data_IF_327757412636
#
_entry.id   IF_327757412636
#
_cell.length_a   1.000
_cell.length_b   1.000
_cell.length_c   1.000
_cell.angle_alpha   90.00
_cell.angle_beta   90.00
_cell.angle_gamma   90.00
#
_symmetry.space_group_name_H-M   'P 1'
#
loop_
_entity.id
_entity.type
_entity.pdbx_description
1 polymer ?
#
# COMPACT_ATOMS: atom_id res chain seq x y z
N UNK A 1 -26.00 -9.14 -2.32
CA UNK A 1 -25.06 -10.74 -3.03
C UNK A 1 -25.18 -11.55 -2.63
N UNK A 2 -25.71 -12.83 -3.84
CA UNK A 2 -25.76 -14.10 -3.81
C UNK A 2 -24.56 -14.00 -2.90
N UNK A 3 -24.93 -15.64 -2.70
CA UNK A 3 -23.94 -16.39 -1.53
C UNK A 3 -22.75 -17.22 -2.33
N UNK A 4 -22.93 -17.53 -4.12
CA UNK A 4 -22.25 -17.70 -4.46
C UNK A 4 -21.25 -16.77 -5.26
N UNK A 5 -21.73 -15.36 -5.60
CA UNK A 5 -21.07 -14.20 -5.99
C UNK A 5 -20.18 -13.74 -4.60
N UNK A 6 -20.46 -13.99 -2.87
CA UNK A 6 -19.65 -13.58 -2.19
C UNK A 6 -18.56 -14.81 -1.75
N UNK A 7 -19.08 -16.09 -2.00
CA UNK A 7 -17.94 -17.27 -1.96
C UNK A 7 -16.74 -17.24 -3.18
N UNK A 8 -17.43 -16.56 -4.41
CA UNK A 8 -16.57 -16.53 -5.70
C UNK A 8 -16.03 -15.07 -5.60
N UNK A 9 -16.05 -14.22 -4.86
CA UNK A 9 -15.76 -12.33 -5.27
C UNK A 9 -14.34 -12.41 -5.12
N UNK A 10 -12.79 -13.34 -5.21
CA UNK A 10 -11.50 -12.93 -5.51
C UNK A 10 -11.17 -14.30 -6.27
N UNK A 11 -11.86 -14.52 -7.09
CA UNK A 11 -11.51 -15.83 -7.35
C UNK A 11 -11.84 -15.69 -9.00
N UNK A 12 -10.79 -16.26 -10.44
CA UNK A 12 -11.10 -15.75 -11.65
C UNK A 12 -11.44 -17.62 -12.07
N UNK A 13 -11.95 -18.15 -12.94
CA UNK A 13 -12.64 -19.30 -13.45
C UNK A 13 -11.19 -19.57 -14.47
N UNK A 14 -11.16 -20.64 -14.65
CA UNK A 14 -9.88 -21.39 -15.76
C UNK A 14 -10.79 -22.27 -16.35
N UNK A 15 -11.26 -21.60 -17.11
CA UNK A 15 -12.64 -21.79 -18.45
C UNK A 15 -11.58 -23.36 -18.78
N UNK A 16 -10.70 -23.70 -19.21
CA UNK A 16 -10.08 -24.84 -19.69
C UNK A 16 -10.38 -25.94 -18.64
N UNK A 17 -10.70 -25.78 -17.56
CA UNK A 17 -10.21 -27.17 -16.53
C UNK A 17 -11.94 -27.44 -16.55
N UNK A 18 -13.04 -26.38 -16.37
CA UNK A 18 -14.33 -26.64 -16.67
C UNK A 18 -14.99 -27.94 -16.96
N UNK A 19 -14.89 -28.24 -18.16
CA UNK A 19 -15.00 -30.00 -18.52
C UNK A 19 -14.43 -30.83 -18.20
N UNK A 20 -13.24 -30.69 -17.65
CA UNK A 20 -12.61 -32.13 -16.95
C UNK A 20 -13.59 -31.84 -15.72
N UNK A 21 -13.66 -31.52 -14.85
CA UNK A 21 -14.16 -31.07 -13.61
C UNK A 21 -15.74 -31.73 -13.65
N UNK A 22 -16.47 -31.30 -14.60
CA UNK A 22 -18.18 -32.17 -15.19
C UNK A 22 -18.64 -31.33 -15.21
N UNK A 23 -18.12 -30.25 -15.73
CA UNK A 23 -19.21 -29.01 -16.37
C UNK A 23 -19.81 -28.97 -17.46
N UNK A 24 -21.40 -28.79 -17.93
CA UNK A 24 -21.30 -29.36 -19.34
C UNK A 24 -21.85 -27.78 -20.04
N UNK A 25 -21.12 -27.72 -21.12
CA UNK A 25 -21.18 -26.23 -21.49
C UNK A 25 -22.50 -26.17 -22.34
N UNK A 26 -23.37 -25.06 -22.24
CA UNK A 26 -24.79 -24.90 -22.46
C UNK A 26 -25.18 -23.55 -23.09
N UNK A 27 -25.43 -23.48 -24.46
CA UNK A 27 -24.81 -22.34 -25.38
C UNK A 27 -23.25 -21.46 -24.68
N UNK A 28 -23.50 -20.22 -24.45
CA UNK A 28 -22.19 -19.54 -24.10
C UNK A 28 -22.02 -20.00 -22.42
N UNK A 29 -22.96 -20.60 -21.34
CA UNK A 29 -22.41 -21.10 -19.86
C UNK A 29 -22.20 -22.30 -20.15
N UNK A 30 -21.81 -22.54 -18.65
CA UNK A 30 -21.31 -24.00 -18.01
C UNK A 30 -22.10 -24.31 -16.52
N UNK A 31 -22.68 -25.45 -16.51
CA UNK A 31 -23.79 -25.80 -15.67
C UNK A 31 -22.98 -27.10 -15.23
N UNK A 32 -22.91 -27.02 -13.96
CA UNK A 32 -22.50 -28.47 -13.30
C UNK A 32 -23.73 -28.95 -12.31
N UNK A 33 -23.86 -30.12 -12.11
CA UNK A 33 -25.02 -30.63 -11.36
C UNK A 33 -24.24 -31.88 -10.96
N UNK A 34 -24.75 -32.00 -9.18
CA UNK A 34 -24.51 -32.80 -8.27
C UNK A 34 -25.33 -33.28 -7.23
N UNK A 35 -26.06 -34.36 -7.16
CA UNK A 35 -26.64 -34.86 -6.27
C UNK A 35 -26.50 -34.89 -4.83
N UNK A 36 -26.61 -34.66 -3.52
CA UNK A 36 -26.14 -34.41 -2.32
C UNK A 36 -27.08 -34.86 -0.91
N UNK A 37 -26.51 -34.69 -0.12
CA UNK A 37 -27.41 -35.39 1.27
C UNK A 37 -28.01 -36.62 0.95
N UNK A 38 -27.58 -37.86 0.59
CA UNK A 38 -28.15 -38.92 0.31
C UNK A 38 -28.87 -38.67 -1.04
N UNK A 39 -29.41 -37.86 -1.55
CA UNK A 39 -30.45 -38.07 -2.59
C UNK A 39 -31.37 -37.42 -2.84
N UNK A 40 -31.57 -36.25 -1.70
CA UNK A 40 -32.61 -35.35 -1.22
C UNK A 40 -32.35 -34.22 -1.54
N UNK A 41 -31.17 -33.43 -2.22
CA UNK A 41 -31.08 -32.55 -3.08
C UNK A 41 -29.90 -32.54 -4.05
N UNK A 42 -30.71 -31.51 -5.52
CA UNK A 42 -29.63 -31.24 -6.14
C UNK A 42 -28.60 -30.31 -6.46
N UNK A 43 -27.41 -29.92 -6.48
CA UNK A 43 -26.86 -28.73 -6.45
C UNK A 43 -27.02 -28.02 -7.92
N UNK A 44 -27.42 -27.11 -8.11
CA UNK A 44 -27.05 -26.36 -10.10
C UNK A 44 -26.29 -25.64 -10.32
N UNK A 45 -24.77 -25.35 -10.40
CA UNK A 45 -23.74 -24.62 -9.92
C UNK A 45 -23.46 -24.11 -11.91
N UNK A 46 -23.49 -22.70 -12.47
CA UNK A 46 -23.37 -22.24 -13.31
C UNK A 46 -22.88 -21.21 -13.17
N UNK A 47 -21.67 -21.27 -14.38
CA UNK A 47 -20.62 -20.08 -14.24
C UNK A 47 -21.06 -19.47 -15.88
N UNK A 48 -21.16 -18.33 -16.36
CA UNK A 48 -21.83 -17.49 -17.57
C UNK A 48 -20.77 -17.57 -18.15
N UNK A 49 -19.92 -16.93 -19.48
CA UNK A 49 -18.87 -16.89 -20.41
C UNK A 49 -18.02 -15.65 -19.40
N UNK A 50 -18.74 -14.33 -18.81
CA UNK A 50 -18.36 -13.29 -18.25
C UNK A 50 -17.57 -13.86 -16.72
N UNK A 51 -17.07 -15.39 -16.28
CA UNK A 51 -17.14 -15.85 -15.34
C UNK A 51 -17.83 -15.69 -14.10
N UNK A 52 -18.85 -15.28 -14.35
CA UNK A 52 -20.55 -14.92 -12.84
C UNK A 52 -20.24 -16.47 -12.46
N UNK A 53 -20.86 -16.16 -11.07
CA UNK A 53 -21.05 -17.64 -10.71
C UNK A 53 -22.51 -17.93 -9.95
N UNK A 54 -23.25 -18.58 -10.49
CA UNK A 54 -24.44 -18.18 -10.21
C UNK A 54 -24.96 -19.68 -9.33
N UNK A 55 -25.87 -20.36 -8.53
CA UNK A 55 -25.82 -21.45 -8.35
C UNK A 55 -27.60 -21.43 -7.71
N UNK A 56 -28.24 -23.02 -7.62
CA UNK A 56 -29.18 -23.24 -6.99
C UNK A 56 -29.33 -23.94 -6.84
N UNK A 57 -29.84 -24.67 -5.45
CA UNK A 57 -30.12 -26.02 -4.48
C UNK A 57 -31.77 -26.32 -5.38
N UNK A 58 -32.00 -27.26 -5.39
CA UNK A 58 -33.58 -27.74 -5.66
C UNK A 58 -33.68 -29.44 -4.17
N UNK A 59 -34.61 -29.18 -3.99
CA UNK A 59 -35.02 -30.51 -3.10
C UNK A 59 -36.03 -31.33 -4.18
N UNK A 60 -35.59 -32.44 -4.17
CA UNK A 60 -35.69 -33.57 -5.03
C UNK A 60 -37.14 -33.94 -4.91
N UNK A 61 -37.62 -33.73 -3.26
CA UNK A 61 -38.37 -34.64 -2.76
C UNK A 61 -39.71 -33.54 -3.38
N UNK A 62 -39.21 -32.28 -3.18
CA UNK A 62 -40.44 -31.29 -3.72
C UNK A 62 -40.62 -30.83 -5.27
N UNK A 63 -39.47 -30.99 -5.95
CA UNK A 63 -39.04 -30.49 -7.00
C UNK A 63 -38.82 -29.05 -7.02
N UNK A 64 -38.71 -27.96 -5.88
CA UNK A 64 -38.96 -26.67 -5.51
C UNK A 64 -37.19 -25.57 -4.93
N UNK A 65 -36.58 -25.00 -5.30
CA UNK A 65 -35.56 -24.18 -4.83
C UNK A 65 -35.91 -24.23 -3.37
N UNK A 66 -34.74 -24.77 -2.75
CA UNK A 66 -34.77 -24.58 -1.53
C UNK A 66 -33.62 -23.31 -0.87
N UNK A 67 -34.81 -22.01 -0.88
CA UNK A 67 -34.23 -21.05 -0.35
C UNK A 67 -34.13 -20.79 0.67
N UNK A 68 -34.18 -21.47 2.05
CA UNK A 68 -33.81 -21.34 3.02
C UNK A 68 -32.37 -21.18 3.34
N UNK A 69 -31.51 -21.84 2.57
CA UNK A 69 -30.25 -22.00 2.65
C UNK A 69 -29.58 -20.59 2.66
N UNK A 70 -30.19 -19.56 1.69
CA UNK A 70 -30.11 -17.91 1.18
C UNK A 70 -30.23 -17.16 2.62
N UNK A 71 -30.96 -17.60 3.88
CA UNK A 71 -31.30 -16.59 5.15
C UNK A 71 -30.66 -17.20 6.23
N UNK A 72 -29.92 -15.55 5.90
CA UNK A 72 -28.51 -15.88 7.08
C UNK A 72 -28.62 -15.86 8.35
N UNK A 73 -30.60 -15.55 8.55
CA UNK A 73 -30.83 -15.81 10.47
C UNK A 73 -31.39 -17.15 10.32
N UNK A 74 -31.58 -17.94 9.67
CA UNK A 74 -32.22 -19.18 10.05
C UNK A 74 -30.98 -20.26 10.22
N UNK A 75 -31.28 -20.59 11.84
CA UNK A 75 -30.22 -21.35 12.07
C UNK A 75 -30.47 -23.02 12.53
N UNK A 76 -31.12 -23.51 11.91
CA UNK A 76 -31.67 -24.54 12.31
C UNK A 76 -31.28 -25.43 11.80
N UNK A 77 -30.33 -26.62 12.54
CA UNK A 77 -28.96 -27.29 12.66
C UNK A 77 -29.25 -28.62 10.95
N UNK A 78 -30.36 -28.80 10.68
CA UNK A 78 -30.63 -29.04 9.09
C UNK A 78 -29.98 -28.10 8.20
N UNK A 79 -30.11 -27.19 8.00
CA UNK A 79 -30.43 -25.57 6.83
C UNK A 79 -28.80 -25.30 6.91
N UNK A 80 -27.98 -25.45 8.33
CA UNK A 80 -26.95 -25.31 8.17
C UNK A 80 -26.03 -26.70 8.16
N UNK A 81 -26.45 -27.76 7.72
CA UNK A 81 -26.16 -28.79 7.22
C UNK A 81 -26.12 -28.82 5.65
N UNK A 82 -27.02 -28.42 4.99
CA UNK A 82 -27.41 -28.25 3.68
C UNK A 82 -26.78 -27.29 3.32
N UNK A 83 -26.49 -25.81 3.92
CA UNK A 83 -25.50 -24.82 3.52
C UNK A 83 -23.76 -25.13 3.40
N UNK A 84 -23.88 -26.42 4.45
CA UNK A 84 -22.00 -26.69 4.64
C UNK A 84 -22.14 -27.54 3.44
N UNK A 85 -22.81 -28.98 2.67
CA UNK A 85 -22.87 -29.47 2.04
C UNK A 85 -22.67 -28.83 0.87
N UNK A 86 -23.49 -28.13 0.30
CA UNK A 86 -23.69 -26.68 -0.45
C UNK A 86 -22.21 -26.01 -0.78
N UNK A 87 -21.26 -25.73 0.45
CA UNK A 87 -20.20 -24.98 0.39
C UNK A 87 -19.11 -26.31 0.31
N UNK A 88 -19.14 -27.15 0.05
CA UNK A 88 -18.30 -28.28 -0.04
C UNK A 88 -18.23 -28.64 -1.50
N UNK A 89 -19.26 -28.40 -2.12
CA UNK A 89 -19.55 -28.25 -3.31
C UNK A 89 -18.86 -27.25 -4.33
N UNK A 90 -19.28 -26.32 -3.36
CA UNK A 90 -18.64 -24.75 -4.03
C UNK A 90 -16.73 -24.89 -4.27
N UNK A 91 -16.49 -25.44 -2.81
CA UNK A 91 -15.09 -25.67 -2.42
C UNK A 91 -14.30 -26.08 -3.66
N UNK A 92 -14.97 -27.51 -3.55
CA UNK A 92 -14.34 -28.39 -4.77
C UNK A 92 -14.01 -27.62 -6.10
N UNK A 93 -15.00 -26.81 -6.37
CA UNK A 93 -15.37 -26.46 -7.99
C UNK A 93 -13.87 -25.26 -7.99
N UNK A 94 -14.21 -24.79 -6.53
CA UNK A 94 -13.35 -23.56 -6.37
C UNK A 94 -11.96 -24.33 -6.60
N UNK A 95 -11.70 -25.10 -5.36
CA UNK A 95 -10.42 -25.74 -5.94
C UNK A 95 -9.57 -26.17 -7.27
N UNK A 96 -10.20 -26.89 -8.13
CA UNK A 96 -10.19 -27.20 -8.93
C UNK A 96 -10.33 -25.84 -10.20
N UNK A 97 -11.35 -25.63 -10.63
CA UNK A 97 -11.72 -24.81 -11.47
C UNK A 97 -11.50 -23.05 -11.41
N UNK A 98 -11.08 -22.59 -9.96
CA UNK A 98 -10.20 -21.19 -9.91
C UNK A 98 -8.96 -21.52 -9.26
N UNK A 99 -8.50 -19.53 -9.56
CA UNK A 99 -7.37 -19.33 -9.20
C UNK A 99 -7.66 -18.00 -8.19
N UNK A 100 -6.98 -17.75 -7.04
CA UNK A 100 -7.16 -16.82 -6.30
C UNK A 100 -6.48 -15.49 -6.74
N UNK A 101 -7.36 -14.30 -6.67
CA UNK A 101 -6.98 -12.67 -7.02
C UNK A 101 -6.82 -12.18 -5.87
N UNK A 102 -5.58 -11.25 -5.87
CA UNK A 102 -5.73 -10.81 -4.44
C UNK A 102 -6.47 -9.54 -4.66
N UNK A 103 -7.63 -8.88 -5.48
CA UNK A 103 -8.53 -8.09 -5.57
C UNK A 103 -10.06 -8.38 -6.17
N UNK A 104 -10.76 -7.62 -5.94
CA UNK A 104 -12.24 -8.03 -6.33
C UNK A 104 -12.49 -7.59 -7.85
N UNK A 105 -11.88 -6.31 -7.85
CA UNK A 105 -11.81 -5.81 -9.47
C UNK A 105 -11.19 -6.25 -10.53
N UNK A 106 -11.66 -6.87 -11.85
CA UNK A 106 -9.98 -7.22 -12.83
C UNK A 106 -9.43 -6.61 -13.32
N UNK A 107 -9.67 -5.16 -13.55
CA UNK A 107 -9.20 -3.97 -13.91
C UNK A 107 -7.89 -3.99 -12.55
N UNK A 108 -7.90 -3.94 -11.25
CA UNK A 108 -6.76 -4.00 -9.98
C UNK A 108 -6.12 -4.91 -10.15
N UNK A 109 -6.51 -6.35 -10.84
CA UNK A 109 -5.98 -7.78 -10.84
C UNK A 109 -4.96 -7.73 -12.06
N UNK A 110 -5.63 -7.07 -12.99
CA UNK A 110 -4.54 -6.76 -14.27
C UNK A 110 -3.34 -5.25 -13.84
N UNK A 111 -3.72 -4.65 -13.02
CA UNK A 111 -3.18 -3.27 -13.01
C UNK A 111 -1.70 -4.21 -11.91
N UNK A 112 -2.05 -5.43 -10.67
CA UNK A 112 -1.13 -6.00 -9.97
C UNK A 112 -0.50 -6.80 -10.89
N UNK A 113 -0.27 -7.49 -12.25
CA UNK A 113 0.18 -8.00 -13.23
C UNK A 113 0.80 -7.22 -13.83
N UNK A 114 0.52 -6.00 -14.05
CA UNK A 114 1.47 -5.86 -15.07
C UNK A 114 2.92 -4.94 -14.05
N UNK A 115 2.47 -4.26 -12.85
CA UNK A 115 3.35 -4.24 -11.81
C UNK A 115 4.37 -5.41 -11.48
N UNK A 116 3.82 -6.09 -11.37
CA UNK A 116 4.71 -7.20 -10.94
C UNK A 116 5.66 -7.93 -12.37
N UNK A 117 4.82 -7.77 -13.25
CA UNK A 117 5.97 -8.22 -14.84
C UNK A 117 6.98 -6.75 -14.83
N UNK A 118 6.10 -5.66 -14.85
CA UNK A 118 7.44 -4.41 -15.17
C UNK A 118 8.59 -4.24 -14.27
N UNK A 119 7.93 -4.11 -12.70
CA UNK A 119 9.04 -3.83 -11.76
C UNK A 119 9.45 -4.81 -11.14
N UNK A 120 8.47 -5.82 -10.65
CA UNK A 120 8.56 -6.94 -9.59
C UNK A 120 8.61 -6.54 -7.86
N UNK A 121 7.83 -5.08 -7.85
CA UNK A 121 7.11 -5.00 -6.62
C UNK A 121 6.31 -5.75 -6.24
N UNK A 122 6.75 -5.99 -4.71
CA UNK A 122 5.47 -7.07 -4.16
C UNK A 122 4.72 -5.84 -3.75
N UNK A 123 3.34 -5.94 -3.38
CA UNK A 123 2.53 -5.47 -2.36
C UNK A 123 2.52 -6.18 -0.95
N UNK A 124 2.40 -4.88 -0.29
CA UNK A 124 2.37 -5.26 1.67
C UNK A 124 0.72 -4.61 1.57
N UNK A 125 0.77 -4.90 3.07
CA UNK A 125 -0.70 -4.71 3.60
C UNK A 125 -0.71 -4.03 5.16
N UNK A 126 -0.65 -2.29 4.63
CA UNK A 126 0.41 -1.61 5.50
C UNK A 126 -0.86 -1.62 6.86
N UNK A 127 -2.04 -1.92 6.96
CA UNK A 127 -3.00 -1.52 7.57
C UNK A 127 -3.61 -2.77 8.79
N UNK A 128 -3.09 -3.07 9.90
CA UNK A 128 -3.85 -4.24 10.48
C UNK A 128 -5.03 -4.50 10.22
N UNK A 129 -6.19 -3.07 10.67
CA UNK A 129 -7.31 -2.92 10.88
C UNK A 129 -8.44 -3.35 9.77
N UNK A 130 -7.67 -2.59 8.31
CA UNK A 130 -7.76 -2.88 6.61
C UNK A 130 -7.09 -3.66 5.84
N UNK A 131 -6.95 -4.78 6.58
CA UNK A 131 -6.35 -5.84 5.53
C UNK A 131 -6.73 -5.97 3.84
N UNK A 132 -7.71 -5.49 3.24
CA UNK A 132 -7.89 -5.48 2.05
C UNK A 132 -7.53 -4.20 1.65
N UNK A 133 -6.72 -3.12 2.72
CA UNK A 133 -6.03 -2.06 1.76
C UNK A 133 -4.40 -3.02 1.48
N UNK A 134 -4.04 -2.46 0.13
CA UNK A 134 -3.02 -2.76 -0.24
C UNK A 134 -1.85 -1.88 -0.82
N UNK A 135 -0.84 -1.50 -0.59
CA UNK A 135 0.38 -0.92 -1.41
C UNK A 135 1.42 -1.49 -2.16
N UNK A 136 1.92 -0.07 -2.86
CA UNK A 136 2.92 -0.33 -3.23
C UNK A 136 4.24 0.70 -2.90
N UNK A 137 5.07 -0.01 -2.77
CA UNK A 137 6.39 0.84 -2.52
C UNK A 137 7.77 0.74 -2.94
N UNK A 138 8.59 1.50 -3.53
CA UNK A 138 9.64 1.44 -4.16
C UNK A 138 10.70 0.55 -3.13
N UNK A 139 11.06 -0.21 -4.05
CA UNK A 139 12.31 -1.12 -2.60
C UNK A 139 13.61 -0.77 -2.22
N UNK A 140 14.04 0.50 -2.62
CA UNK A 140 15.10 1.32 -3.01
C UNK A 140 14.65 2.20 -1.04
N UNK A 141 13.33 2.85 -1.64
CA UNK A 141 13.61 3.65 -0.06
C UNK A 141 11.86 4.00 0.42
N UNK A 142 11.10 2.76 0.11
CA UNK A 142 10.12 2.85 1.24
C UNK A 142 8.96 3.68 0.60
N UNK A 143 9.13 4.64 0.30
CA UNK A 143 8.02 5.76 -0.40
C UNK A 143 6.85 4.83 -1.06
N UNK A 144 5.91 5.19 -0.80
CA UNK A 144 4.67 4.34 -1.43
C UNK A 144 4.44 5.54 -2.44
N UNK A 145 4.17 4.69 -3.38
CA UNK A 145 3.73 5.46 -4.91
C UNK A 145 2.24 4.80 -5.40
N UNK A 146 1.75 3.81 -4.82
CA UNK A 146 0.34 3.32 -4.87
C UNK A 146 -0.15 2.81 -3.89
N UNK A 147 -1.57 3.49 -3.54
CA UNK A 147 -2.18 2.82 -2.18
C UNK A 147 -3.78 1.67 -2.68
N UNK A 148 -4.12 1.09 -2.60
CA UNK A 148 -5.30 0.17 -3.46
C UNK A 148 -6.43 0.30 -2.11
N UNK A 149 -7.49 1.16 -1.53
CA UNK A 149 -8.39 0.77 -1.22
C UNK A 149 -9.46 0.41 -1.20
N UNK A 150 -10.55 -0.77 -0.68
CA UNK A 150 -12.17 -0.51 -0.96
C UNK A 150 -12.70 -0.14 -0.23
N UNK A 151 -13.49 0.76 -0.56
CA UNK A 151 -14.26 2.12 0.21
C UNK A 151 -15.67 2.19 -0.28
N UNK A 152 -16.51 2.37 0.52
CA UNK A 152 -18.03 3.38 0.16
C UNK A 152 -17.67 4.68 -1.24
N UNK A 153 -18.22 4.23 -2.51
CA UNK A 153 -17.84 5.83 -3.14
C UNK A 153 -18.83 6.64 -2.85
N UNK A 154 -18.91 6.70 -1.71
CA UNK A 154 -19.60 8.31 -0.88
C UNK A 154 -18.67 8.49 0.08
N UNK A 155 -17.41 8.21 0.42
CA UNK A 155 -16.21 8.74 0.70
C UNK A 155 -15.66 9.84 0.15
N UNK A 156 -15.39 9.66 -1.72
CA UNK A 156 -14.61 10.54 -2.26
C UNK A 156 -15.24 11.38 -2.75
N UNK A 157 -14.50 12.69 -3.06
CA UNK A 157 -14.81 14.22 -3.09
C UNK A 157 -15.96 14.02 -4.57
N UNK A 158 -16.81 13.48 -4.60
CA UNK A 158 -17.80 13.48 -5.60
C UNK A 158 -18.17 14.63 -6.27
N UNK A 159 -17.75 16.00 -5.56
CA UNK A 159 -18.26 17.13 -6.29
C UNK A 159 -19.69 17.59 -6.12
N UNK A 160 -20.29 18.16 -7.55
CA UNK A 160 -21.81 18.70 -7.78
C UNK A 160 -22.70 17.54 -8.42
N UNK A 161 -22.00 16.27 -8.02
CA UNK A 161 -22.41 14.96 -9.09
C UNK A 161 -23.66 14.61 -8.12
N UNK A 162 -25.09 14.68 -8.92
CA UNK A 162 -26.10 14.08 -7.73
C UNK A 162 -25.57 12.17 -7.91
N UNK A 163 -25.61 11.53 -7.44
CA UNK A 163 -25.85 9.97 -6.92
C UNK A 163 -26.74 9.57 -6.17
N UNK A 164 -27.20 8.36 -6.58
CA UNK A 164 -28.56 7.53 -6.09
C UNK A 164 -27.58 6.93 -4.56
N UNK A 165 -28.70 6.73 -3.35
CA UNK A 165 -28.12 6.02 -2.02
C UNK A 165 -27.38 5.23 -2.10
N UNK A 166 -28.09 4.30 -3.09
CA UNK A 166 -27.54 2.89 -3.32
C UNK A 166 -25.85 3.11 -3.82
N UNK A 167 -25.63 3.86 -4.75
CA UNK A 167 -24.81 4.58 -5.18
C UNK A 167 -23.27 4.74 -4.46
N UNK A 168 -23.78 5.47 -3.56
CA UNK A 168 -22.99 6.24 -2.52
C UNK A 168 -22.60 5.09 -1.53
N UNK A 169 -23.48 4.07 -1.38
CA UNK A 169 -22.80 2.95 -0.66
C UNK A 169 -22.58 2.09 -1.20
N UNK A 170 -22.23 2.17 -2.17
CA UNK A 170 -21.46 1.16 -2.90
C UNK A 170 -19.73 0.98 -2.52
N UNK A 171 -19.12 -0.17 -2.64
CA UNK A 171 -18.29 -0.57 -2.24
C UNK A 171 -17.05 -0.33 -3.92
N UNK A 172 -16.17 0.30 -3.84
CA UNK A 172 -15.95 0.54 -4.98
C UNK A 172 -14.26 0.33 -5.05
N UNK A 173 -13.10 -0.16 -5.41
CA UNK A 173 -11.67 0.12 -5.23
C UNK A 173 -11.22 0.66 -6.20
N UNK A 174 -10.64 1.57 -5.11
CA UNK A 174 -9.34 2.89 -5.69
C UNK A 174 -8.29 3.08 -5.13
N UNK A 175 -7.27 3.73 -6.32
CA UNK A 175 -5.94 3.83 -6.14
C UNK A 175 -5.56 5.00 -6.05
N UNK A 176 -4.74 5.60 -4.70
CA UNK A 176 -4.20 7.17 -4.84
C UNK A 176 -2.77 6.65 -5.63
N UNK A 177 -2.78 7.92 -6.25
CA UNK A 177 -1.09 7.64 -7.18
C UNK A 177 -0.81 9.29 -7.03
N UNK A 178 0.18 9.11 -6.69
CA UNK A 178 1.11 10.91 -6.87
C UNK A 178 1.23 11.37 -8.50
N UNK A 179 1.02 12.41 -8.24
CA UNK A 179 1.14 12.90 -9.53
C UNK A 179 1.88 14.51 -9.50
N UNK A 180 2.38 14.77 -10.60
CA UNK A 180 2.76 16.47 -10.90
C UNK A 180 1.65 17.47 -10.76
N UNK A 181 1.61 18.15 -9.67
CA UNK A 181 0.64 19.13 -9.28
C UNK A 181 0.58 20.11 -10.22
N UNK A 182 1.05 20.20 -11.85
CA UNK A 182 0.76 20.88 -12.90
C UNK A 182 -0.18 20.32 -13.73
N UNK A 183 -0.13 18.81 -13.92
CA UNK A 183 -1.37 18.29 -14.71
C UNK A 183 -2.91 18.04 -13.44
N UNK A 184 -2.63 18.41 -12.27
CA UNK A 184 -3.77 18.18 -11.25
C UNK A 184 -4.89 19.05 -11.81
N UNK A 185 -5.21 20.05 -12.08
CA UNK A 185 -6.51 20.25 -13.12
C UNK A 185 -7.01 19.41 -14.26
N UNK A 186 -6.29 18.95 -14.99
CA UNK A 186 -6.72 18.19 -16.07
C UNK A 186 -6.89 16.57 -15.71
N UNK A 187 -6.18 16.58 -14.48
CA UNK A 187 -6.59 15.06 -14.47
C UNK A 187 -7.65 15.07 -13.73
N UNK A 188 -8.38 15.72 -12.64
CA UNK A 188 -9.74 16.42 -12.22
C UNK A 188 -10.54 16.05 -13.37
N UNK A 189 -10.26 16.94 -14.21
CA UNK A 189 -11.41 16.81 -15.44
C UNK A 189 -12.02 15.71 -15.89
N UNK A 190 -11.12 14.54 -15.90
CA UNK A 190 -11.48 13.01 -16.49
C UNK A 190 -12.13 12.32 -15.36
N UNK A 191 -13.64 11.86 -15.73
CA UNK A 191 -14.50 10.88 -15.21
C UNK A 191 -13.64 9.99 -14.32
N UNK A 192 -14.07 9.21 -13.19
CA UNK A 192 -13.42 8.41 -12.67
C UNK A 192 -12.08 8.95 -11.72
N UNK A 193 -11.48 9.97 -11.69
CA UNK A 193 -10.34 10.91 -11.34
C UNK A 193 -10.96 12.01 -10.04
N UNK A 194 -10.22 12.16 -9.22
CA UNK A 194 -10.79 12.29 -8.10
C UNK A 194 -9.82 12.97 -6.83
N UNK A 195 -10.06 14.10 -6.42
CA UNK A 195 -9.39 14.77 -5.27
C UNK A 195 -8.95 13.71 -4.03
N UNK A 196 -7.59 13.24 -4.25
CA UNK A 196 -7.05 12.57 -2.86
C UNK A 196 -7.97 11.80 -1.68
N UNK A 197 -8.04 10.68 -1.64
CA UNK A 197 -8.57 10.24 -0.45
C UNK A 197 -7.39 9.85 0.75
N UNK A 198 -7.40 10.36 2.03
CA UNK A 198 -6.74 10.60 3.09
C UNK A 198 -5.00 10.66 2.36
N UNK A 199 -4.84 11.01 1.15
CA UNK A 199 -3.33 11.63 0.97
C UNK A 199 -3.63 13.09 0.42
N UNK A 200 -2.10 13.60 0.22
CA UNK A 200 -2.22 14.92 -0.08
C UNK A 200 -2.95 15.73 -1.56
N UNK A 201 -3.70 16.05 -1.11
CA UNK A 201 -4.50 16.73 -2.42
C UNK A 201 -3.82 17.80 -3.89
N UNK A 202 -2.98 18.48 -3.22
CA UNK A 202 -1.94 18.69 -4.00
C UNK A 202 -1.20 18.00 -4.96
N UNK A 203 -0.84 16.68 -4.60
CA UNK A 203 0.29 16.23 -5.13
C UNK A 203 -0.06 14.77 -5.14
N UNK A 204 -1.64 14.11 -5.09
CA UNK A 204 -1.90 12.92 -4.97
C UNK A 204 -3.62 13.19 -5.88
N UNK A 205 -4.04 11.67 -6.70
CA UNK A 205 -5.41 11.78 -6.65
C UNK A 205 -6.02 9.92 -6.16
N UNK A 206 -6.83 10.16 -6.52
CA UNK A 206 -7.86 8.85 -6.21
C UNK A 206 -8.65 8.52 -7.64
N UNK A 207 -8.35 7.29 -7.61
CA UNK A 207 -8.64 6.99 -9.29
C UNK A 207 -9.64 5.46 -9.21
N UNK A 208 -10.68 5.53 -9.09
CA UNK A 208 -12.00 4.46 -8.98
C UNK A 208 -11.28 3.29 -10.26
N UNK A 209 -11.24 2.44 -9.81
CA UNK A 209 -10.68 1.05 -10.52
C UNK A 209 -11.84 -0.12 -11.37
N UNK A 210 -12.78 0.71 -11.82
CA UNK A 210 -14.37 0.53 -12.49
C UNK A 210 -14.33 0.42 -13.84
N UNK A 211 -13.22 0.36 -14.53
CA UNK A 211 -12.90 0.22 -16.08
C UNK A 211 -13.39 1.77 -16.73
N UNK A 212 -13.95 2.59 -16.39
CA UNK A 212 -13.83 3.95 -16.73
C UNK A 212 -12.84 4.60 -17.06
N UNK A 213 -11.19 4.64 -16.53
CA UNK A 213 -10.34 5.24 -17.20
C UNK A 213 -9.56 3.79 -17.69
N UNK A 214 -9.39 3.70 -19.04
CA UNK A 214 -8.12 2.66 -19.70
C UNK A 214 -6.97 2.18 -18.92
N UNK A 215 -6.64 1.10 -19.04
CA UNK A 215 -5.29 0.18 -18.35
C UNK A 215 -4.43 1.20 -19.05
N UNK A 216 -4.31 1.62 -20.44
CA UNK A 216 -2.87 1.96 -20.57
C UNK A 216 -2.74 3.31 -19.84
N UNK A 217 -3.66 4.18 -20.01
CA UNK A 217 -3.45 5.69 -19.50
C UNK A 217 -3.16 5.13 -17.90
N UNK A 218 -4.12 3.96 -17.03
CA UNK A 218 -3.51 4.09 -15.52
C UNK A 218 -2.42 3.56 -15.30
N UNK A 219 -2.04 2.44 -16.27
CA UNK A 219 -0.55 2.10 -15.90
C UNK A 219 0.28 3.32 -16.49
N UNK A 220 0.06 4.23 -17.10
CA UNK A 220 0.66 5.64 -17.19
C UNK A 220 1.12 6.18 -15.80
N UNK A 221 -0.16 6.51 -15.29
CA UNK A 221 -0.30 7.25 -13.90
C UNK A 221 0.27 6.39 -12.99
N UNK A 222 0.49 5.20 -12.87
CA UNK A 222 1.53 4.68 -12.22
C UNK A 222 2.70 4.71 -12.39
N UNK A 223 3.32 4.18 -13.15
CA UNK A 223 4.56 4.59 -14.03
C UNK A 223 4.63 6.35 -13.61
N UNK A 224 4.30 6.95 -13.39
CA UNK A 224 4.82 8.38 -13.51
C UNK A 224 4.69 8.31 -11.71
N UNK A 225 3.60 8.44 -11.39
CA UNK A 225 3.98 7.78 -9.46
C UNK A 225 5.07 7.22 -9.30
N UNK A 226 5.39 6.06 -9.98
CA UNK A 226 6.78 5.31 -9.47
C UNK A 226 7.76 6.68 -9.83
N UNK A 227 7.94 7.08 -10.64
CA UNK A 227 8.83 8.28 -10.91
C UNK A 227 9.50 9.01 -10.72
N UNK A 228 7.87 9.77 -10.13
CA UNK A 228 7.68 10.91 -8.82
C UNK A 228 8.14 10.38 -7.57
N UNK A 229 8.38 9.10 -7.26
CA UNK A 229 8.61 8.46 -5.80
C UNK A 229 9.48 7.91 -5.69
N UNK A 230 10.59 7.53 -6.79
CA UNK A 230 12.22 7.07 -7.14
C UNK A 230 13.00 7.42 -5.95
N UNK A 231 12.62 9.09 -5.84
CA UNK A 231 13.35 9.68 -4.78
C UNK A 231 14.72 10.14 -6.18
N UNK A 232 15.13 11.63 -5.95
CA UNK A 232 16.65 11.17 -6.52
C UNK A 232 17.53 10.46 -5.07
N UNK A 233 18.24 9.49 -6.22
CA UNK A 233 19.13 8.99 -5.03
C UNK A 233 20.12 9.88 -4.35
N UNK A 234 19.64 10.43 -3.06
CA UNK A 234 20.53 10.93 -2.36
C UNK A 234 21.29 10.05 -1.29
N UNK A 235 21.39 8.34 -1.25
CA UNK A 235 22.36 7.66 -0.80
C UNK A 235 23.63 8.48 -2.14
N UNK A 236 24.66 8.12 -1.73
CA UNK A 236 25.85 8.07 -2.19
C UNK A 236 26.00 6.80 -2.47
N UNK A 237 25.69 5.95 -3.55
CA UNK A 237 26.56 4.63 -3.72
C UNK A 237 28.11 4.56 -3.42
N UNK A 238 28.85 5.19 -4.11
CA UNK A 238 30.21 5.44 -4.28
C UNK A 238 30.88 6.03 -2.83
N UNK A 239 30.33 6.58 -1.73
CA UNK A 239 30.95 6.68 -0.97
C UNK A 239 29.71 7.27 0.52
N UNK A 240 30.20 8.03 1.43
CA UNK A 240 29.64 8.16 2.88
C UNK A 240 28.61 9.16 2.33
N UNK A 241 27.26 8.97 2.99
CA UNK A 241 26.19 9.71 3.25
C UNK A 241 26.57 11.08 4.23
N UNK A 242 25.27 12.20 4.50
CA UNK A 242 25.87 13.24 4.96
C UNK A 242 24.45 13.54 5.47
N UNK A 243 24.18 13.44 6.59
CA UNK A 243 23.02 13.53 7.56
C UNK A 243 23.04 14.54 8.38
N UNK A 244 21.86 15.36 8.77
CA UNK A 244 21.87 16.19 9.52
C UNK A 244 20.59 15.63 10.96
N UNK A 245 20.93 15.40 11.67
CA UNK A 245 19.94 15.31 12.89
C UNK A 245 19.83 16.60 13.41
N UNK A 246 17.77 16.41 13.84
CA UNK A 246 17.75 17.63 15.46
C UNK A 246 18.25 17.17 16.53
N UNK A 247 18.88 18.03 17.24
CA UNK A 247 18.96 17.42 18.96
C UNK A 247 18.33 18.69 19.71
N UNK A 248 17.86 18.27 21.07
CA UNK A 248 16.84 19.35 21.62
C UNK A 248 17.99 19.20 23.12
N UNK A 249 18.21 20.59 23.33
CA UNK A 249 19.22 20.62 24.97
C UNK A 249 18.67 20.54 25.99
N UNK A 250 17.36 20.43 25.48
CA UNK A 250 16.51 20.33 27.02
C UNK A 250 17.02 18.69 27.66
N UNK A 251 17.14 17.99 26.46
CA UNK A 251 17.02 16.54 26.46
C UNK A 251 18.77 15.75 26.14
N UNK A 252 19.55 16.70 25.71
CA UNK A 252 20.83 16.31 25.60
C UNK A 252 21.92 17.15 25.43
N UNK A 253 22.65 17.01 26.46
CA UNK A 253 23.77 17.76 26.95
C UNK A 253 25.66 17.51 26.41
N UNK A 254 24.84 17.64 24.84
CA UNK A 254 26.16 17.26 23.63
C UNK A 254 27.33 18.24 23.78
N UNK A 255 27.03 19.27 24.35
CA UNK A 255 27.70 20.17 24.99
C UNK A 255 29.22 20.00 26.06
N UNK A 256 28.32 19.72 27.02
CA UNK A 256 29.53 18.39 28.32
C UNK A 256 29.63 17.46 27.45
N UNK A 257 29.29 16.62 26.63
CA UNK A 257 30.01 15.24 26.21
C UNK A 257 30.80 15.20 25.64
N UNK A 258 30.45 16.36 24.67
CA UNK A 258 31.62 16.57 23.60
C UNK A 258 32.79 17.14 24.23
N UNK A 259 32.61 18.34 24.91
CA UNK A 259 33.50 18.48 26.10
C UNK A 259 34.50 17.99 27.07
N UNK A 260 33.99 15.88 26.93
CA UNK A 260 34.67 15.49 28.25
C UNK A 260 35.16 14.47 27.48
N UNK A 261 34.83 13.91 25.65
CA UNK A 261 34.84 13.26 25.20
C UNK A 261 35.07 13.11 23.66
N UNK A 262 36.07 13.04 22.80
CA UNK A 262 35.70 12.94 21.46
C UNK A 262 34.89 11.76 20.44
N UNK A 263 34.71 10.88 21.04
CA UNK A 263 33.68 9.90 20.43
C UNK A 263 32.75 10.08 21.78
N UNK A 264 31.49 9.85 21.35
CA UNK A 264 30.09 9.81 22.14
C UNK A 264 28.96 8.88 21.84
N UNK A 265 28.53 8.02 22.83
CA UNK A 265 27.23 7.59 22.00
C UNK A 265 26.16 7.99 21.36
N UNK A 266 25.44 7.77 20.46
CA UNK A 266 24.24 8.18 19.94
C UNK A 266 23.34 6.88 19.25
N UNK A 267 21.79 7.47 19.68
CA UNK A 267 21.17 6.76 19.01
C UNK A 267 20.88 6.30 17.62
N UNK A 268 20.83 5.55 17.62
CA UNK A 268 21.13 4.93 16.15
C UNK A 268 19.67 5.34 15.33
N UNK A 269 19.29 5.76 14.60
CA UNK A 269 18.00 6.39 14.21
C UNK A 269 18.45 6.33 12.09
N UNK A 270 17.04 6.19 11.50
CA UNK A 270 17.23 6.04 10.07
C UNK A 270 18.22 5.04 9.70
N UNK A 271 19.17 4.83 8.66
CA UNK A 271 19.50 3.57 7.57
C UNK A 271 21.14 4.11 8.12
N UNK A 272 21.36 4.92 9.04
CA UNK A 272 22.90 5.73 9.08
C UNK A 272 24.19 4.59 9.02
N UNK A 273 24.88 4.39 8.82
CA UNK A 273 26.09 3.51 8.69
C UNK A 273 27.46 4.34 9.46
N UNK A 274 28.34 3.07 9.91
CA UNK A 274 29.34 3.68 9.80
C UNK A 274 30.38 3.82 8.72
N UNK A 275 30.89 4.97 8.57
CA UNK A 275 31.70 5.57 7.47
C UNK A 275 30.80 6.97 7.33
N UNK A 276 29.57 6.96 7.47
CA UNK A 276 28.61 8.14 6.88
C UNK A 276 29.11 9.79 7.97
N UNK A 277 29.13 11.08 7.50
CA UNK A 277 28.56 12.11 8.33
C UNK A 277 27.93 12.32 8.36
N UNK A 278 27.87 12.92 10.25
CA UNK A 278 26.32 13.08 10.95
C UNK A 278 26.57 14.66 11.19
N UNK A 279 25.87 15.45 10.78
CA UNK A 279 25.89 16.91 11.73
C UNK A 279 24.59 16.96 12.75
N UNK A 280 24.95 17.70 13.78
CA UNK A 280 23.88 17.72 14.74
C UNK A 280 23.51 19.42 14.74
N UNK A 281 21.94 19.22 14.38
CA UNK A 281 21.22 20.83 14.31
C UNK A 281 20.48 20.80 15.45
N UNK A 282 21.04 22.04 16.63
CA UNK A 282 20.30 22.07 17.68
C UNK A 282 19.07 22.75 17.12
N UNK A 283 18.11 22.30 17.90
CA UNK A 283 16.79 23.05 17.83
C UNK A 283 16.54 24.76 18.68
N UNK A 284 15.01 24.49 18.69
CA UNK A 284 14.67 25.96 19.05
C UNK A 284 15.49 26.09 20.59
N UNK A 285 16.19 27.33 21.40
CA UNK A 285 16.46 28.49 20.91
C UNK A 285 17.68 28.64 19.76
N UNK A 286 18.29 27.62 19.89
CA UNK A 286 19.79 28.27 19.03
C UNK A 286 19.39 28.02 17.51
N UNK A 287 18.63 26.97 16.95
CA UNK A 287 18.63 27.00 15.38
C UNK A 287 19.34 26.90 14.39
N UNK A 288 20.72 26.28 14.45
CA UNK A 288 21.83 25.74 13.67
C UNK A 288 22.47 24.57 14.08
N UNK A 289 23.60 24.66 13.03
CA UNK A 289 24.33 23.67 13.17
C UNK A 289 25.31 23.97 13.73
N UNK A 290 25.70 23.09 14.61
CA UNK A 290 26.66 22.88 15.60
C UNK A 290 28.01 21.94 15.33
N UNK A 291 27.37 20.65 15.53
CA UNK A 291 28.45 19.70 15.47
C UNK A 291 28.39 19.17 14.06
N UNK A 292 29.69 18.57 13.67
CA UNK A 292 30.16 17.60 12.26
C UNK A 292 30.79 16.57 13.21
N UNK A 293 30.33 15.54 13.09
CA UNK A 293 31.06 14.45 13.20
C UNK A 293 31.19 13.05 12.24
N UNK A 294 31.97 12.59 12.26
CA UNK A 294 31.95 10.93 11.72
C UNK A 294 31.35 9.68 12.38
N UNK A 295 30.59 9.14 11.89
CA UNK A 295 30.16 7.74 12.40
C UNK A 295 31.12 6.49 12.47
N UNK A 296 31.42 6.72 13.44
CA UNK A 296 32.78 5.30 13.29
C UNK A 296 32.29 3.76 13.34
N UNK A 297 30.95 3.61 14.29
CA UNK A 297 30.67 2.51 14.45
C UNK A 297 28.83 2.86 14.76
N UNK A 298 28.64 1.24 14.05
CA UNK A 298 26.95 1.41 13.89
C UNK A 298 26.43 0.18 14.13
N UNK A 299 25.41 -0.23 14.56
CA UNK A 299 24.49 -1.35 15.12
C UNK A 299 24.83 -2.00 16.10
N UNK A 300 24.90 -0.87 17.36
CA UNK A 300 25.65 -1.87 18.80
C UNK A 300 24.32 -1.73 19.20
N UNK A 301 24.27 -3.10 19.88
CA UNK A 301 22.74 -3.81 20.53
C UNK A 301 23.36 -3.10 22.19
N UNK A 302 22.49 -3.13 22.76
CA UNK A 302 22.14 -2.71 23.87
C UNK A 302 21.42 -3.58 24.69
N UNK A 303 22.11 -3.96 25.84
CA UNK A 303 21.93 -5.89 26.38
C UNK A 303 20.79 -5.41 27.29
N UNK A 304 20.10 -4.63 27.30
CA UNK A 304 18.37 -4.34 27.69
C UNK A 304 17.86 -3.44 26.58
N UNK A 305 17.96 -3.09 25.15
CA UNK A 305 17.16 -2.71 23.77
C UNK A 305 16.89 -2.52 22.86
N UNK A 306 15.82 -2.86 22.47
CA UNK A 306 15.87 -2.94 20.91
C UNK A 306 16.75 -1.87 20.26
N UNK A 307 16.38 -0.66 20.74
CA UNK A 307 17.37 0.26 19.90
C UNK A 307 18.93 0.34 20.04
N UNK A 308 18.67 0.24 18.96
CA UNK A 308 20.45 0.67 18.37
C UNK A 308 21.15 1.65 18.49
N UNK A 309 22.28 1.72 18.66
CA UNK A 309 23.45 2.98 19.57
C UNK A 309 24.29 2.50 18.20
N UNK A 310 24.94 4.09 18.06
CA UNK A 310 26.02 3.64 17.12
C UNK A 310 27.13 5.48 17.91
N UNK A 311 28.35 5.08 17.61
CA UNK A 311 29.48 6.25 17.89
C UNK A 311 29.68 7.24 16.93
N UNK A 312 29.85 8.52 17.55
CA UNK A 312 29.95 9.47 16.63
C UNK A 312 31.43 10.20 17.25
N UNK A 313 32.55 10.47 16.34
CA UNK A 313 33.65 10.86 16.47
C UNK A 313 33.77 12.51 15.99
N UNK A 314 33.53 13.44 17.27
CA UNK A 314 33.59 14.79 16.86
C UNK A 314 34.92 15.19 15.48
N UNK A 315 34.26 15.66 14.75
CA UNK A 315 35.17 16.76 13.83
C UNK A 315 35.46 18.38 14.02
N UNK A 316 33.91 18.38 14.10
CA UNK A 316 34.26 19.85 14.19
C UNK A 316 32.76 20.50 15.02
N UNK A 317 33.01 21.79 15.47
CA UNK A 317 32.58 23.06 15.85
C UNK A 317 31.94 23.86 15.46
N UNK A 318 30.67 23.73 14.92
CA UNK A 318 30.81 25.36 14.49
C UNK A 318 30.52 26.35 15.76
N UNK A 319 30.21 27.64 15.09
CA UNK A 319 29.38 28.77 15.83
C UNK A 319 27.85 28.32 15.41
N UNK A 320 27.30 29.34 16.06
CA UNK A 320 25.98 29.22 16.06
C UNK A 320 25.59 29.93 14.70
N UNK A 321 26.22 30.93 14.67
CA UNK A 321 26.04 31.95 12.74
C UNK A 321 26.73 31.49 12.07
N UNK A 322 27.45 30.51 11.94
CA UNK A 322 28.07 29.92 10.78
C UNK A 322 27.26 28.71 9.73
N UNK A 323 26.24 27.98 10.35
CA UNK A 323 24.72 27.21 9.82
C UNK A 323 24.02 27.70 10.30
N UNK A 324 23.16 28.74 10.39
CA UNK A 324 21.63 28.86 11.05
C UNK A 324 20.88 28.47 10.21
N UNK A 325 19.21 28.27 10.35
CA UNK A 325 18.49 27.79 9.60
C UNK A 325 18.04 28.61 8.66
N UNK A 326 17.73 29.61 8.42
CA UNK A 326 18.01 30.67 7.26
C UNK A 326 19.00 30.28 6.35
N UNK A 327 20.73 30.29 6.65
CA UNK A 327 21.68 29.66 5.74
C UNK A 327 20.96 28.73 5.14
N UNK A 328 20.54 27.20 6.38
CA UNK A 328 20.04 26.04 5.78
C UNK A 328 19.42 25.65 4.75
N UNK A 329 18.03 26.45 4.80
CA UNK A 329 16.56 26.82 4.17
C UNK A 329 17.42 27.62 2.60
N UNK A 330 18.33 28.14 2.21
CA UNK A 330 19.14 28.52 0.88
C UNK A 330 19.28 27.43 0.42
N UNK A 331 20.31 26.75 0.78
CA UNK A 331 20.39 24.84 0.54
C UNK A 331 19.33 24.00 0.51
N UNK A 332 17.86 24.36 0.56
CA UNK A 332 16.88 23.31 0.12
C UNK A 332 16.37 22.45 1.32
N UNK A 333 17.75 22.69 2.78
CA UNK A 333 17.27 22.30 3.93
C UNK A 333 16.21 22.69 4.68
N UNK A 334 14.49 22.35 4.99
CA UNK A 334 13.80 22.95 5.40
C UNK A 334 13.29 22.05 6.94
N UNK A 335 12.78 22.13 7.40
CA UNK A 335 11.75 21.54 8.61
C UNK A 335 12.64 20.43 9.28
N UNK A 336 13.77 20.33 9.80
CA UNK A 336 14.42 19.47 10.52
C UNK A 336 14.08 18.94 11.71
N UNK A 337 13.05 17.80 11.42
CA UNK A 337 12.20 17.05 12.70
C UNK A 337 12.44 15.67 12.75
N UNK A 338 13.24 15.59 11.76
CA UNK A 338 14.66 13.91 12.44
C UNK A 338 15.67 13.70 11.39
N UNK A 339 16.19 12.65 11.11
CA UNK A 339 17.13 12.18 10.57
C UNK A 339 16.74 12.76 8.95
N UNK A 340 17.72 13.52 8.28
CA UNK A 340 17.60 13.81 6.79
C UNK A 340 19.28 13.98 6.21
N UNK A 341 18.81 13.55 4.99
CA UNK A 341 20.04 13.59 4.11
C UNK A 341 20.44 15.09 3.87
N UNK A 342 22.09 15.69 4.06
CA UNK A 342 21.82 16.64 2.99
C UNK A 342 21.95 16.77 1.57
N UNK A 343 21.67 18.45 0.91
CA UNK A 343 21.50 18.48 -0.31
C UNK A 343 22.88 18.69 -1.01
N UNK A 344 23.19 18.12 -2.17
CA UNK A 344 24.68 18.50 -2.86
C UNK A 344 25.33 19.63 -2.74
N UNK A 345 24.51 20.59 -2.57
CA UNK A 345 24.73 22.17 -2.38
C UNK A 345 25.60 21.95 -1.15
N UNK A 346 25.00 22.14 0.23
CA UNK A 346 25.26 22.17 1.34
C UNK A 346 25.88 21.22 1.99
N UNK A 347 26.55 19.92 1.20
CA UNK A 347 27.58 19.31 1.34
C UNK A 347 29.29 19.45 1.00
N UNK A 348 29.16 20.55 -0.15
CA UNK A 348 30.06 21.18 -0.80
C UNK A 348 30.45 22.16 0.19
N UNK A 349 29.45 23.33 0.96
CA UNK A 349 29.76 23.96 1.82
C UNK A 349 30.35 23.29 3.33
N UNK A 350 29.24 22.39 3.36
CA UNK A 350 29.85 21.91 5.01
C UNK A 350 31.51 21.73 4.99
N UNK A 351 31.84 20.57 3.30
CA UNK A 351 32.93 20.34 3.64
C UNK A 351 34.31 21.21 3.28
N UNK A 352 34.25 22.65 3.08
CA UNK A 352 35.15 23.38 2.86
C UNK A 352 35.39 23.93 4.38
N UNK A 353 34.97 23.75 5.35
CA UNK A 353 34.83 24.13 6.59
C UNK A 353 35.59 22.57 7.30
N UNK A 354 34.86 21.41 6.89
CA UNK A 354 35.53 20.59 7.21
C UNK A 354 36.88 20.34 7.18
#
# INVERSE_FOLDING_TARGET
MSFESDFFKKKRVRFETLSAFGFVKIGQDYLYKEIFMAGDFEAQVKISESGQVSGRVLDRDTDDDYLVLRVERQVGTFVGQVRQAYTEILSRIADACFEDLPFIKNQTNRLAQYIAKKYGDACDHPFAKYPAFSSYRHPNNHKWYALIMAIARGKLDLGKKEWEKEELDQQVEIINLKVNPADMTKLLSISGIYPSYHMNKKSWISLVLDEQVSDNFLFSLVDNSRALTAGKALGNPDGPDYWIIPANLKYYDIDAEFASCQIVEWPQKASIKAGDYLFIYITAPTRALRYACRVVEAGIEGWHSDKKKMRLELLKKYDDGNFPIECLKKYGVTNIRGPRRMTKELINQVKKSL
#
